data_IF_260751810847
#
_entry.id   IF_260751810847
#
_cell.length_a   1.000
_cell.length_b   1.000
_cell.length_c   1.000
_cell.angle_alpha   90.00
_cell.angle_beta   90.00
_cell.angle_gamma   90.00
#
_symmetry.space_group_name_H-M   'P 1'
#
loop_
_entity.id
_entity.type
_entity.pdbx_description
1 polymer ?
#
# COMPACT_ATOMS: atom_id res chain seq x y z
N UNK A 1 -1.03 -31.71 -18.42
CA UNK A 1 -1.22 -29.99 -19.15
C UNK A 1 -2.16 -29.78 -18.40
N UNK A 2 -1.40 -28.70 -17.64
CA UNK A 2 -2.35 -28.34 -16.72
C UNK A 2 -3.36 -27.24 -17.12
N UNK A 3 -4.74 -27.60 -16.87
CA UNK A 3 -5.92 -26.60 -16.48
C UNK A 3 -5.69 -25.22 -15.75
N UNK A 4 -6.01 -24.44 -16.67
CA UNK A 4 -5.63 -23.14 -16.20
C UNK A 4 -7.14 -22.59 -15.47
N UNK A 5 -7.28 -22.36 -14.25
CA UNK A 5 -8.82 -21.92 -13.48
C UNK A 5 -8.92 -20.51 -14.25
N UNK A 6 -9.72 -20.43 -15.29
CA UNK A 6 -9.95 -19.44 -15.22
C UNK A 6 -11.06 -18.77 -14.46
N UNK A 7 -10.58 -17.50 -13.92
CA UNK A 7 -11.29 -16.71 -12.78
C UNK A 7 -12.20 -15.85 -13.68
N UNK A 8 -13.67 -16.39 -13.54
CA UNK A 8 -14.92 -15.39 -14.10
C UNK A 8 -15.15 -13.88 -13.01
N UNK A 9 -15.30 -13.40 -12.80
CA UNK A 9 -15.56 -11.93 -12.63
C UNK A 9 -16.74 -12.19 -12.54
N UNK A 10 -17.70 -12.31 -11.57
CA UNK A 10 -19.02 -11.92 -11.37
C UNK A 10 -19.71 -10.65 -11.00
N UNK A 11 -19.07 -9.69 -11.88
CA UNK A 11 -19.46 -8.32 -11.21
C UNK A 11 -20.44 -7.71 -12.28
N UNK A 12 -20.86 -8.36 -13.29
CA UNK A 12 -21.87 -7.97 -14.48
C UNK A 12 -22.88 -8.47 -14.14
N UNK A 13 -24.46 -8.45 -14.73
CA UNK A 13 -25.28 -8.46 -14.50
C UNK A 13 -25.53 -9.76 -15.47
N UNK A 14 -24.74 -9.95 -16.52
CA UNK A 14 -24.68 -10.61 -17.47
C UNK A 14 -23.66 -11.59 -17.77
N UNK A 15 -22.84 -11.70 -16.30
CA UNK A 15 -22.20 -12.73 -15.97
C UNK A 15 -23.15 -13.96 -15.51
N UNK A 16 -24.11 -13.58 -14.47
CA UNK A 16 -25.02 -14.04 -13.76
C UNK A 16 -26.64 -14.78 -14.72
N UNK A 17 -27.04 -13.83 -15.77
CA UNK A 17 -27.53 -14.62 -16.58
C UNK A 17 -26.75 -15.40 -17.99
N UNK A 18 -26.03 -15.41 -18.12
CA UNK A 18 -24.57 -16.63 -18.53
C UNK A 18 -24.71 -18.34 -17.85
N UNK A 19 -24.83 -17.89 -16.84
CA UNK A 19 -24.79 -19.06 -15.43
C UNK A 19 -25.49 -19.74 -15.37
N UNK A 20 -27.02 -18.75 -14.85
CA UNK A 20 -28.35 -19.56 -15.21
C UNK A 20 -28.71 -20.36 -16.60
N UNK A 21 -28.31 -19.87 -17.35
CA UNK A 21 -28.92 -20.65 -18.69
C UNK A 21 -27.68 -22.03 -18.96
N UNK A 22 -26.45 -21.94 -17.97
CA UNK A 22 -25.95 -23.20 -17.97
C UNK A 22 -26.55 -24.25 -16.66
N UNK A 23 -27.61 -23.74 -16.03
CA UNK A 23 -28.28 -24.92 -15.24
C UNK A 23 -27.92 -24.96 -13.67
N UNK A 24 -27.31 -23.71 -13.63
CA UNK A 24 -26.10 -23.24 -12.03
C UNK A 24 -27.64 -22.89 -11.70
N UNK A 25 -28.16 -23.58 -9.74
CA UNK A 25 -28.99 -22.58 -8.67
C UNK A 25 -28.07 -21.82 -8.06
N UNK A 26 -28.50 -21.07 -7.51
CA UNK A 26 -28.24 -19.95 -7.06
C UNK A 26 -28.79 -20.51 -5.59
N UNK A 27 -28.68 -20.60 -4.45
CA UNK A 27 -29.10 -20.97 -3.52
C UNK A 27 -28.41 -19.77 -2.49
N UNK A 28 -29.18 -18.45 -1.68
CA UNK A 28 -29.05 -18.36 -1.01
C UNK A 28 -29.16 -18.40 0.30
N UNK A 29 -28.15 -18.38 1.26
CA UNK A 29 -27.67 -18.57 2.44
C UNK A 29 -27.19 -17.33 3.55
N UNK A 30 -28.15 -16.60 3.76
CA UNK A 30 -28.12 -15.28 4.62
C UNK A 30 -27.26 -14.40 3.87
N UNK A 31 -27.31 -13.03 4.56
CA UNK A 31 -26.40 -11.78 4.01
C UNK A 31 -24.73 -12.13 3.66
N UNK A 32 -24.12 -13.11 3.82
CA UNK A 32 -22.84 -13.57 3.92
C UNK A 32 -22.29 -14.57 2.78
N UNK A 33 -22.73 -15.38 2.19
CA UNK A 33 -22.06 -16.39 1.78
C UNK A 33 -23.12 -17.18 0.31
N UNK A 34 -22.73 -16.95 -1.05
CA UNK A 34 -23.45 -17.03 -1.77
C UNK A 34 -22.66 -18.89 -2.58
N UNK A 35 -24.07 -19.97 -2.44
CA UNK A 35 -22.99 -21.16 -2.59
C UNK A 35 -23.17 -20.88 -4.09
N UNK A 36 -22.53 -21.73 -4.99
CA UNK A 36 -23.28 -22.29 -6.43
C UNK A 36 -22.85 -23.55 -6.41
N UNK A 37 -24.07 -24.16 -6.87
CA UNK A 37 -24.12 -25.78 -6.98
C UNK A 37 -24.07 -25.45 -8.23
N UNK A 38 -23.61 -26.68 -9.07
CA UNK A 38 -23.54 -26.85 -10.50
C UNK A 38 -24.24 -28.65 -10.21
N UNK A 39 -25.63 -28.09 -11.21
CA UNK A 39 -26.37 -29.96 -11.21
C UNK A 39 -25.67 -30.44 -12.19
N UNK A 40 -25.10 -31.82 -12.00
CA UNK A 40 -24.85 -32.25 -13.32
C UNK A 40 -26.10 -33.07 -13.92
N UNK A 41 -26.14 -32.65 -15.40
CA UNK A 41 -26.75 -34.00 -16.33
C UNK A 41 -25.77 -34.22 -16.73
N UNK A 42 -25.08 -35.61 -15.51
CA UNK A 42 -23.85 -36.40 -16.44
C UNK A 42 -25.07 -37.62 -16.78
N UNK A 43 -24.78 -37.97 -17.99
CA UNK A 43 -25.29 -39.23 -18.66
C UNK A 43 -24.59 -40.89 -17.46
N UNK A 44 -25.05 -41.53 -17.30
CA UNK A 44 -25.28 -42.73 -16.11
C UNK A 44 -24.08 -43.59 -16.78
N UNK A 45 -23.45 -43.18 -17.94
CA UNK A 45 -22.74 -44.38 -18.55
C UNK A 45 -21.07 -44.07 -18.29
N UNK A 46 -20.22 -43.71 -17.12
CA UNK A 46 -18.75 -43.76 -17.25
C UNK A 46 -18.66 -43.48 -15.93
N UNK A 47 -18.20 -44.26 -14.65
CA UNK A 47 -17.63 -44.53 -13.74
C UNK A 47 -16.26 -43.72 -13.25
N UNK A 48 -16.65 -42.17 -13.64
CA UNK A 48 -15.43 -41.55 -12.73
C UNK A 48 -16.02 -41.01 -11.74
N UNK A 49 -15.14 -41.44 -10.55
CA UNK A 49 -15.27 -40.75 -9.55
C UNK A 49 -15.29 -39.28 -9.40
N UNK A 50 -16.22 -38.33 -8.71
CA UNK A 50 -16.29 -37.25 -8.76
C UNK A 50 -15.31 -37.07 -7.98
N UNK A 51 -14.57 -36.41 -8.16
CA UNK A 51 -13.34 -36.22 -6.61
C UNK A 51 -14.49 -34.74 -6.24
N UNK A 52 -14.70 -34.56 -5.00
CA UNK A 52 -15.21 -33.97 -3.99
C UNK A 52 -15.26 -32.13 -4.15
N UNK A 53 -16.05 -31.96 -5.13
CA UNK A 53 -16.34 -29.97 -5.44
C UNK A 53 -16.36 -29.73 -4.28
N UNK A 54 -15.01 -28.99 -4.16
CA UNK A 54 -14.83 -28.21 -3.11
C UNK A 54 -15.49 -26.53 -3.42
N UNK A 55 -16.39 -26.31 -2.96
CA UNK A 55 -17.51 -25.32 -2.92
C UNK A 55 -16.78 -23.86 -2.56
N UNK A 56 -16.38 -23.48 -3.94
CA UNK A 56 -16.06 -21.74 -4.48
C UNK A 56 -16.67 -20.87 -3.22
N UNK A 57 -16.32 -20.59 -2.40
CA UNK A 57 -16.80 -19.32 -1.29
C UNK A 57 -16.51 -18.38 -1.95
N UNK A 58 -17.17 -17.26 -2.35
CA UNK A 58 -16.95 -16.41 -2.68
C UNK A 58 -16.69 -15.42 -1.49
N UNK A 59 -15.82 -15.16 -1.10
CA UNK A 59 -15.63 -14.46 0.52
C UNK A 59 -15.66 -12.76 -0.51
N UNK A 60 -16.90 -12.55 0.46
CA UNK A 60 -16.87 -10.92 0.05
C UNK A 60 -15.60 -10.31 0.00
N UNK A 61 -15.11 -9.41 -0.78
CA UNK A 61 -13.70 -8.99 -0.83
C UNK A 61 -13.96 -7.66 -0.11
N UNK A 62 -12.94 -7.36 0.62
CA UNK A 62 -12.78 -6.21 1.83
C UNK A 62 -12.47 -4.86 1.33
N UNK A 63 -13.37 -4.02 1.35
CA UNK A 63 -12.84 -3.35 0.55
C UNK A 63 -12.22 -2.05 1.44
N UNK A 64 -11.84 -2.23 2.45
CA UNK A 64 -11.13 -1.15 3.69
C UNK A 64 -9.81 -1.39 4.03
N UNK A 65 -8.49 -1.04 4.29
CA UNK A 65 -7.83 -1.34 5.02
C UNK A 65 -7.63 -0.29 6.13
N UNK A 66 -6.76 -0.40 7.01
CA UNK A 66 -6.23 0.43 7.74
C UNK A 66 -4.40 0.08 8.21
N UNK A 67 -3.63 0.49 8.19
CA UNK A 67 -1.83 0.42 8.40
C UNK A 67 -1.35 0.81 9.67
N UNK A 68 -0.72 0.39 9.90
CA UNK A 68 0.59 1.20 10.89
C UNK A 68 2.00 0.80 10.41
N UNK A 69 2.71 1.64 10.14
CA UNK A 69 3.99 1.19 9.77
C UNK A 69 5.10 1.91 10.72
N UNK A 70 5.82 1.47 11.03
CA UNK A 70 7.43 2.60 11.52
C UNK A 70 8.41 2.56 10.51
N UNK A 71 8.61 3.73 10.70
CA UNK A 71 9.63 4.77 9.49
C UNK A 71 10.45 4.93 10.48
N UNK A 72 11.98 4.27 10.10
CA UNK A 72 13.28 4.51 10.50
C UNK A 72 14.54 4.50 9.89
N UNK A 73 14.36 4.44 8.72
CA UNK A 73 15.67 4.21 7.77
C UNK A 73 15.00 5.50 6.62
N UNK A 74 15.94 6.57 6.21
CA UNK A 74 15.70 7.14 5.00
C UNK A 74 17.31 7.28 4.17
N UNK A 75 17.45 7.06 2.59
CA UNK A 75 18.61 7.19 2.00
C UNK A 75 18.43 7.87 1.52
N UNK A 76 19.11 8.95 1.46
CA UNK A 76 19.61 10.79 0.70
C UNK A 76 20.78 10.50 -0.21
N UNK A 77 20.47 10.11 -2.03
CA UNK A 77 21.30 9.92 -2.65
C UNK A 77 21.91 11.33 -3.58
N UNK A 78 22.16 12.44 -2.63
CA UNK A 78 22.50 13.54 -3.14
C UNK A 78 23.83 13.61 -2.04
N UNK A 79 24.80 13.27 -1.85
CA UNK A 79 26.06 13.36 -1.55
C UNK A 79 26.56 14.85 -0.97
N UNK A 80 27.63 14.68 0.14
CA UNK A 80 28.49 16.25 0.32
C UNK A 80 27.06 17.00 0.19
N UNK A 81 26.19 16.89 1.32
CA UNK A 81 25.28 17.64 1.59
C UNK A 81 25.73 18.98 2.64
N UNK A 82 25.83 20.26 2.79
CA UNK A 82 26.42 20.98 3.01
C UNK A 82 25.61 20.92 4.54
N UNK A 83 24.42 20.26 4.81
CA UNK A 83 23.56 19.91 6.00
C UNK A 83 23.81 18.64 6.96
N UNK A 84 25.20 17.94 6.60
CA UNK A 84 24.95 16.50 6.96
C UNK A 84 25.62 16.51 8.52
N UNK A 85 26.10 17.40 8.84
CA UNK A 85 26.51 18.30 10.77
C UNK A 85 25.55 18.08 11.23
N UNK A 86 24.23 18.84 10.81
CA UNK A 86 22.92 19.00 11.48
C UNK A 86 22.29 17.44 11.89
N UNK A 87 22.89 16.25 11.21
CA UNK A 87 21.80 15.24 10.90
C UNK A 87 22.27 14.56 12.66
N UNK A 88 22.17 14.41 13.37
CA UNK A 88 22.78 13.79 14.67
C UNK A 88 22.69 11.98 14.57
N UNK A 89 21.62 11.62 13.77
CA UNK A 89 21.01 10.58 13.41
C UNK A 89 21.70 10.05 12.26
N UNK A 90 22.69 10.70 11.81
CA UNK A 90 23.20 9.66 10.31
C UNK A 90 24.40 9.00 10.77
N UNK A 91 24.19 7.81 9.41
CA UNK A 91 25.02 6.24 10.47
C UNK A 91 26.25 6.53 9.15
N UNK A 92 26.24 7.57 8.39
CA UNK A 92 27.49 8.25 7.69
C UNK A 92 28.31 9.44 7.71
N UNK A 93 29.24 9.51 7.14
CA UNK A 93 29.94 10.88 7.84
C UNK A 93 29.01 11.83 6.25
N UNK A 94 28.78 11.31 5.11
CA UNK A 94 27.98 11.91 4.12
C UNK A 94 26.63 11.70 4.16
N UNK A 95 25.65 11.33 5.50
CA UNK A 95 24.33 11.21 5.54
C UNK A 95 23.65 10.69 4.26
N UNK A 96 24.62 9.67 3.91
CA UNK A 96 23.65 8.92 2.79
C UNK A 96 22.55 8.01 3.72
N UNK A 97 22.50 7.42 4.61
CA UNK A 97 22.10 6.79 5.44
C UNK A 97 21.21 7.68 7.16
N UNK A 98 20.01 8.21 7.04
CA UNK A 98 19.89 8.40 8.29
C UNK A 98 19.08 7.55 8.77
N UNK A 99 18.67 7.49 10.21
CA UNK A 99 17.34 7.54 11.10
C UNK A 99 16.33 8.58 11.19
N UNK A 100 15.12 8.15 10.59
CA UNK A 100 14.16 8.69 10.81
C UNK A 100 12.94 8.16 11.64
N UNK A 101 12.79 8.41 12.96
CA UNK A 101 11.79 8.08 13.50
C UNK A 101 10.62 8.26 13.63
N UNK A 102 9.91 7.38 13.41
CA UNK A 102 8.37 8.09 13.48
C UNK A 102 7.22 6.83 12.70
N UNK A 103 5.63 7.05 12.87
CA UNK A 103 5.12 6.39 12.43
C UNK A 103 4.55 6.79 10.83
N UNK A 104 3.90 6.08 9.92
CA UNK A 104 2.86 6.10 9.10
C UNK A 104 1.98 5.66 9.13
N UNK A 105 0.26 6.20 9.72
CA UNK A 105 -0.56 5.92 9.88
C UNK A 105 -1.24 6.06 8.02
N UNK A 106 -1.96 5.17 7.71
CA UNK A 106 -2.98 4.43 6.50
C UNK A 106 -4.02 4.05 6.30
N UNK A 107 -4.82 4.62 5.49
CA UNK A 107 -6.36 4.14 5.31
C UNK A 107 -6.27 3.75 3.88
N UNK A 108 -6.78 2.98 3.29
CA UNK A 108 -6.97 2.61 1.82
C UNK A 108 -8.00 2.09 1.55
N UNK A 109 -8.66 2.50 0.58
CA UNK A 109 -9.87 1.65 0.17
C UNK A 109 -10.19 1.86 -1.29
N UNK A 110 -10.22 0.22 -1.20
CA UNK A 110 -10.45 -0.66 -2.98
C UNK A 110 -11.45 -0.26 -3.55
N UNK A 111 -11.36 0.83 -4.82
CA UNK A 111 -12.68 1.06 -5.84
C UNK A 111 -12.98 -0.27 -6.61
N UNK A 112 -11.70 -1.33 -7.06
CA UNK A 112 -11.39 -2.56 -7.30
C UNK A 112 -10.64 -3.51 -6.38
N UNK A 113 -11.66 -4.23 -5.76
CA UNK A 113 -11.11 -5.17 -4.46
C UNK A 113 -9.64 -5.90 -5.22
N UNK A 114 -8.51 -5.35 -4.06
CA UNK A 114 -7.33 -5.86 -3.82
C UNK A 114 -6.44 -5.37 -5.26
N UNK A 115 -6.89 -4.69 -6.41
CA UNK A 115 -6.48 -4.14 -7.34
C UNK A 115 -5.93 -2.54 -7.16
N UNK A 116 -6.92 -1.96 -7.58
CA UNK A 116 -7.18 -0.98 -7.43
C UNK A 116 -7.41 0.08 -6.41
N UNK A 117 -7.11 1.17 -5.81
CA UNK A 117 -7.50 1.72 -4.74
C UNK A 117 -6.95 3.41 -4.52
N UNK A 118 -7.98 4.26 -3.60
CA UNK A 118 -7.44 5.35 -3.04
C UNK A 118 -6.72 5.15 -1.63
N UNK A 119 -5.55 5.38 -0.98
CA UNK A 119 -4.94 5.32 -0.04
C UNK A 119 -4.47 6.81 0.53
N UNK A 120 -4.95 7.15 1.40
CA UNK A 120 -4.55 7.96 2.22
C UNK A 120 -3.07 7.78 3.63
N UNK A 121 -2.35 8.59 3.01
CA UNK A 121 -1.10 8.32 4.32
C UNK A 121 -1.03 9.70 5.18
N UNK A 122 -0.47 9.51 6.67
CA UNK A 122 -0.05 10.39 7.79
C UNK A 122 0.85 9.83 8.47
N UNK A 123 2.12 10.12 8.23
CA UNK A 123 3.60 10.27 8.59
C UNK A 123 3.57 11.52 9.48
N UNK A 124 4.02 10.90 11.03
CA UNK A 124 4.75 11.79 11.79
C UNK A 124 5.74 11.16 12.27
N UNK A 125 7.25 11.85 12.42
CA UNK A 125 8.39 11.61 12.74
C UNK A 125 9.45 12.70 12.91
N UNK A 126 10.46 12.28 13.33
CA UNK A 126 11.52 12.77 13.61
C UNK A 126 12.45 13.22 12.31
N UNK A 127 12.39 13.87 11.64
CA UNK A 127 12.89 13.98 10.40
C UNK A 127 15.22 13.83 10.66
N UNK A 128 15.49 13.68 9.82
CA UNK A 128 17.54 13.47 10.00
C UNK A 128 17.97 14.77 11.11
N UNK A 129 17.16 15.70 10.85
CA UNK A 129 18.36 16.65 11.79
C UNK A 129 17.32 17.02 13.27
N UNK A 130 16.45 15.46 13.54
CA UNK A 130 16.19 15.34 14.79
C UNK A 130 15.04 16.28 15.12
N UNK A 131 13.65 17.05 14.26
CA UNK A 131 13.09 18.25 14.26
C UNK A 131 11.86 16.89 14.25
N UNK A 132 10.59 17.55 14.68
CA UNK A 132 9.68 17.45 14.08
C UNK A 132 9.17 17.74 12.90
N UNK A 133 9.03 16.08 12.23
CA UNK A 133 8.23 16.21 10.62
C UNK A 133 7.07 15.39 10.12
N UNK A 134 6.75 15.91 8.84
CA UNK A 134 5.01 15.41 9.03
C UNK A 134 5.38 14.90 7.21
N UNK A 135 4.19 14.09 6.75
CA UNK A 135 4.04 13.81 5.28
C UNK A 135 2.47 13.48 5.35
N UNK A 136 1.86 14.01 4.80
CA UNK A 136 0.56 13.74 4.62
C UNK A 136 0.46 13.53 2.75
N UNK A 137 -0.15 12.68 2.34
CA UNK A 137 -0.24 12.11 0.73
C UNK A 137 -1.72 11.22 0.90
N UNK A 138 -2.00 11.88 -0.33
CA UNK A 138 -3.69 10.66 -0.93
C UNK A 138 -3.10 10.35 -2.24
N UNK A 139 -3.43 9.31 -2.81
CA UNK A 139 -2.93 8.97 -4.28
C UNK A 139 -3.99 7.68 -4.55
N UNK A 140 -3.90 7.91 -5.90
CA UNK A 140 -4.39 6.11 -6.70
C UNK A 140 -3.33 5.14 -6.68
N UNK A 141 -3.36 4.15 -6.37
CA UNK A 141 -2.69 2.55 -6.06
C UNK A 141 -3.19 1.56 -6.82
N UNK A 142 -2.50 0.65 -7.54
CA UNK A 142 -2.69 -0.18 -8.53
C UNK A 142 -1.84 -1.42 -7.96
N UNK A 143 -2.50 -2.34 -7.83
CA UNK A 143 -1.09 -3.79 -7.98
C UNK A 143 -0.84 -4.13 -8.91
N UNK A 144 0.58 -4.14 -8.94
CA UNK A 144 1.66 -4.44 -10.13
C UNK A 144 1.67 -5.98 -10.45
N UNK A 145 1.77 -6.67 -9.52
CA UNK A 145 1.97 -8.14 -9.33
C UNK A 145 1.52 -8.90 -7.95
N UNK A 146 0.84 -10.22 -8.06
CA UNK A 146 0.52 -10.96 -7.12
C UNK A 146 0.93 -12.15 -7.34
N UNK A 147 2.03 -12.96 -6.53
CA UNK A 147 2.56 -14.06 -6.86
C UNK A 147 2.35 -14.87 -5.40
N UNK A 148 1.26 -15.79 -5.15
CA UNK A 148 0.43 -15.85 -4.04
C UNK A 148 0.23 -15.29 -2.64
N UNK A 149 1.09 -15.45 -1.55
CA UNK A 149 1.04 -14.33 -0.20
C UNK A 149 1.78 -13.26 -0.70
N UNK A 150 2.43 -12.88 -1.90
CA UNK A 150 3.16 -11.83 -2.10
C UNK A 150 2.49 -10.52 -3.24
N UNK A 151 2.63 -9.75 -2.77
CA UNK A 151 1.83 -8.68 -3.54
C UNK A 151 3.12 -7.09 -3.73
N UNK A 152 3.48 -6.71 -4.92
CA UNK A 152 3.58 -5.16 -5.04
C UNK A 152 2.60 -4.58 -5.45
N UNK A 153 2.12 -3.25 -5.30
CA UNK A 153 2.05 -2.14 -5.30
C UNK A 153 2.60 -0.65 -5.27
N UNK A 154 2.38 -0.36 -6.54
CA UNK A 154 2.64 0.81 -6.41
C UNK A 154 1.57 2.46 -6.72
N UNK A 155 1.91 3.61 -6.02
CA UNK A 155 0.95 4.62 -6.19
C UNK A 155 1.17 6.10 -6.43
N UNK A 156 0.82 6.85 -7.02
CA UNK A 156 0.99 8.44 -7.30
C UNK A 156 0.02 9.24 -6.59
N UNK A 157 0.29 10.13 -5.67
CA UNK A 157 -0.96 11.93 -5.67
C UNK A 157 0.11 12.68 -5.19
N UNK A 158 -0.58 13.60 -4.73
CA UNK A 158 -0.68 14.93 -4.81
C UNK A 158 0.67 14.70 -2.68
N UNK A 159 1.29 15.24 -2.29
CA UNK A 159 2.07 14.53 -1.01
C UNK A 159 2.25 16.15 -0.91
N UNK A 160 2.13 15.85 0.26
CA UNK A 160 2.42 17.56 1.22
C UNK A 160 3.48 17.34 2.18
N UNK A 161 5.03 17.73 2.28
CA UNK A 161 5.85 17.27 3.11
C UNK A 161 5.90 18.32 4.24
N UNK A 162 6.07 18.37 5.21
CA UNK A 162 6.61 19.58 6.09
C UNK A 162 7.74 19.31 7.37
N UNK A 163 8.23 19.72 8.21
CA UNK A 163 9.12 19.94 8.96
C UNK A 163 9.29 21.29 10.13
N UNK A 164 9.69 20.89 10.89
CA UNK A 164 10.03 22.50 11.56
C UNK A 164 11.33 23.07 11.34
N UNK A 165 10.92 24.22 11.21
CA UNK A 165 12.02 25.35 10.66
C UNK A 165 13.89 24.75 10.61
N UNK A 166 14.56 24.45 9.73
CA UNK A 166 15.65 24.14 10.06
C UNK A 166 16.70 25.74 9.89
N UNK A 167 16.17 26.52 9.98
CA UNK A 167 16.61 27.92 9.82
C UNK A 167 17.46 28.20 11.24
N UNK A 168 16.46 27.27 12.25
CA UNK A 168 16.97 27.35 13.71
C UNK A 168 18.32 27.09 14.30
N UNK A 169 18.42 25.55 13.72
CA UNK A 169 19.84 25.42 14.02
C UNK A 169 21.14 25.70 13.14
N UNK A 170 22.12 26.19 14.27
CA UNK A 170 23.41 27.11 13.29
C UNK A 170 23.77 26.52 12.17
N UNK A 171 24.37 27.23 11.32
CA UNK A 171 25.33 26.79 10.04
C UNK A 171 24.30 25.77 9.36
N UNK A 172 22.73 26.04 9.27
CA UNK A 172 21.99 25.71 8.12
C UNK A 172 22.18 26.02 6.56
N UNK A 173 22.41 25.49 5.89
CA UNK A 173 22.75 26.00 4.24
C UNK A 173 21.28 25.97 3.25
N UNK A 174 20.42 26.53 3.28
CA UNK A 174 19.13 26.68 2.20
C UNK A 174 19.18 25.85 1.03
N UNK A 175 18.77 24.90 0.70
CA UNK A 175 19.13 23.86 -0.46
C UNK A 175 17.88 24.68 -1.60
N UNK A 176 17.10 25.21 -1.06
CA UNK A 176 15.86 25.82 -1.54
C UNK A 176 14.78 24.54 -2.02
N UNK A 177 15.26 23.51 -1.27
CA UNK A 177 14.31 22.33 -1.91
C UNK A 177 12.93 22.56 -1.06
N UNK A 178 12.89 23.25 0.35
CA UNK A 178 11.79 23.51 1.01
C UNK A 178 11.21 24.95 0.75
N UNK A 179 10.49 25.21 0.98
CA UNK A 179 9.59 26.80 1.41
C UNK A 179 10.06 26.70 2.85
N UNK A 180 9.67 28.38 3.14
CA UNK A 180 9.87 28.69 4.22
C UNK A 180 10.74 29.75 4.34
N UNK A 181 10.69 30.75 5.44
CA UNK A 181 11.85 31.79 6.04
C UNK A 181 12.26 31.64 7.07
N UNK A 182 13.63 32.03 7.40
CA UNK A 182 14.04 32.07 8.84
C UNK A 182 12.91 32.36 9.90
N UNK A 183 12.13 33.48 9.46
CA UNK A 183 11.04 33.45 11.04
C UNK A 183 9.75 32.48 10.65
N UNK A 184 9.28 31.63 9.81
CA UNK A 184 8.84 31.07 9.87
C UNK A 184 9.24 30.23 10.97
N UNK A 185 8.07 29.32 11.03
CA UNK A 185 7.93 28.52 11.89
C UNK A 185 7.91 26.92 11.73
N UNK A 186 7.82 26.99 10.46
CA UNK A 186 7.44 25.59 9.38
C UNK A 186 8.33 25.39 8.02
N UNK A 187 8.68 24.64 7.77
CA UNK A 187 9.38 24.52 6.14
C UNK A 187 8.48 23.11 5.27
N UNK A 188 8.19 23.46 4.40
CA UNK A 188 7.10 22.99 3.38
C UNK A 188 7.38 22.27 2.34
N UNK A 189 7.23 21.70 1.45
CA UNK A 189 6.94 20.68 0.50
C UNK A 189 5.94 20.41 0.07
N UNK A 190 5.20 20.95 -1.19
CA UNK A 190 4.48 20.22 -1.88
C UNK A 190 4.56 19.32 -3.54
N UNK A 191 4.14 18.27 -3.61
CA UNK A 191 4.42 17.35 -4.83
C UNK A 191 3.50 17.25 -5.30
N UNK A 192 3.00 16.85 -6.68
CA UNK A 192 1.74 16.83 -7.20
C UNK A 192 1.95 14.98 -7.71
N UNK A 193 3.16 14.91 -7.90
CA UNK A 193 3.22 13.44 -8.23
C UNK A 193 4.09 12.50 -7.28
N UNK A 194 3.54 12.66 -6.17
CA UNK A 194 4.61 11.80 -4.71
C UNK A 194 4.17 10.23 -5.00
N UNK A 195 5.37 9.49 -4.66
CA UNK A 195 5.22 7.84 -5.40
C UNK A 195 4.73 7.38 -4.13
N UNK A 196 4.82 6.19 -4.36
CA UNK A 196 4.41 4.67 -3.21
C UNK A 196 5.43 3.83 -3.93
N UNK A 197 5.91 2.89 -3.54
CA UNK A 197 5.90 1.56 -3.51
C UNK A 197 5.33 0.41 -2.45
N UNK A 198 4.40 -0.38 -2.24
CA UNK A 198 4.55 -0.63 -0.88
C UNK A 198 4.39 -2.70 -1.58
N UNK A 199 5.32 -3.70 -0.68
CA UNK A 199 5.68 -5.10 -0.91
C UNK A 199 4.50 -5.10 0.35
N UNK A 200 3.75 -6.17 0.11
CA UNK A 200 2.90 -6.83 1.33
C UNK A 200 2.90 -8.07 1.21
N UNK A 201 2.98 -8.92 2.26
CA UNK A 201 3.16 -10.55 2.78
C UNK A 201 1.81 -10.72 3.42
N UNK A 202 0.95 -11.37 2.71
CA UNK A 202 -0.25 -12.04 3.43
C UNK A 202 -0.22 -13.05 4.57
N UNK A 203 -0.10 -12.48 5.91
CA UNK A 203 0.15 -13.39 6.96
C UNK A 203 -1.24 -14.12 7.14
N UNK A 204 -2.60 -13.61 7.07
CA UNK A 204 -3.83 -13.93 7.55
C UNK A 204 -4.78 -13.43 6.37
N UNK A 205 -6.18 -13.93 6.46
CA UNK A 205 -6.84 -13.16 5.47
C UNK A 205 -7.34 -11.72 5.57
N UNK A 206 -7.02 -11.05 6.95
CA UNK A 206 -7.30 -9.53 7.40
C UNK A 206 -5.95 -9.30 7.71
N UNK A 207 -4.60 -9.87 7.88
CA UNK A 207 -3.47 -9.03 8.40
C UNK A 207 -2.64 -9.26 7.58
N UNK A 208 -1.60 -8.00 6.96
CA UNK A 208 -0.62 -8.18 5.91
C UNK A 208 0.71 -7.54 6.24
N UNK A 209 1.54 -8.09 6.97
CA UNK A 209 2.91 -7.47 6.57
C UNK A 209 2.74 -6.88 5.27
N UNK A 210 3.59 -5.20 5.89
CA UNK A 210 4.67 -4.42 4.94
C UNK A 210 5.09 -3.48 4.74
N UNK A 211 5.99 -3.41 3.87
CA UNK A 211 6.93 -2.90 3.96
C UNK A 211 6.67 -1.42 2.47
N UNK A 212 6.90 -0.49 3.03
CA UNK A 212 6.78 0.76 2.45
C UNK A 212 7.67 1.23 2.18
N UNK A 213 8.28 2.19 0.65
CA UNK A 213 9.18 2.74 -0.13
C UNK A 213 8.69 4.39 -0.45
N UNK A 214 9.17 4.93 0.03
CA UNK A 214 8.50 6.29 -0.56
C UNK A 214 9.53 6.99 -1.31
N UNK A 215 9.45 7.54 -2.67
CA UNK A 215 10.28 7.80 -3.01
C UNK A 215 10.23 9.41 -3.12
N UNK A 216 10.42 10.09 -2.59
CA UNK A 216 10.35 11.47 -2.16
C UNK A 216 12.11 12.17 -3.08
N UNK A 217 12.77 11.62 -3.86
CA UNK A 217 13.82 12.11 -4.51
C UNK A 217 13.53 14.18 -4.56
N UNK A 218 14.69 14.60 -4.22
CA UNK A 218 16.16 13.84 -3.68
C UNK A 218 16.20 13.89 -2.73
N UNK A 219 15.46 14.28 -1.12
CA UNK A 219 15.61 14.45 -0.15
C UNK A 219 14.67 13.22 0.39
N UNK A 220 13.62 12.61 0.38
CA UNK A 220 13.37 11.80 1.18
C UNK A 220 12.56 10.44 0.35
N UNK A 221 13.78 9.76 0.68
CA UNK A 221 13.77 8.14 -0.04
C UNK A 221 13.80 7.62 1.76
N UNK A 222 12.06 6.86 2.06
CA UNK A 222 12.23 6.53 2.83
C UNK A 222 11.65 5.39 3.51
N UNK A 223 11.59 4.53 3.93
CA UNK A 223 11.76 2.76 4.36
C UNK A 223 10.53 2.87 5.80
N UNK A 224 9.57 2.12 5.42
CA UNK A 224 8.77 2.15 6.75
C UNK A 224 8.49 0.45 6.65
N UNK A 225 8.20 0.03 8.05
CA UNK A 225 8.04 -1.79 8.19
C UNK A 225 6.24 -1.83 9.12
N UNK A 226 5.55 -2.60 9.04
CA UNK A 226 4.84 -2.68 9.90
C UNK A 226 3.67 -3.43 9.35
N UNK A 227 2.32 -3.12 9.74
CA UNK A 227 0.71 -4.18 9.16
C UNK A 227 -0.05 -3.46 8.54
N UNK A 228 -1.02 -4.16 7.55
CA UNK A 228 -2.04 -3.24 7.32
C UNK A 228 -3.06 -5.05 8.07
N UNK A 229 -4.02 -3.82 7.88
CA UNK A 229 -5.31 -4.93 8.65
C UNK A 229 -6.63 -4.29 8.05
N UNK A 230 -7.08 -5.55 6.89
CA UNK A 230 -8.34 -5.63 6.04
C UNK A 230 -9.85 -5.51 7.31
N UNK A 231 -10.48 -4.61 6.74
CA UNK A 231 -11.93 -4.34 7.35
C UNK A 231 -12.92 -5.14 6.72
#
# INVERSE_FOLDING_TARGET
>A
MSAAAQVLDVQEPQGLEALAQKGVKMEDWGDKQVRLSLKDSIDENKGIEAQAEHPILLQKSKRHSIGLKFMGLSFHPLSGKPNAELMPNRLDEQAYFVWDLGALLTYEYFIVPDILSVKFIQGLYADCAAQFAGVTSIGLRARIFQIGRHSLFGGIGPTWIYRHNWFRPPNYVDTKYYKGTPTDKWQYKFLWYGGELEYKFAISSKLDFATIFVPGYPDLMAFAVGLNYKL
#
